data_IF_221232394241
#
_entry.id   IF_221232394241
#
_cell.length_a   1.000
_cell.length_b   1.000
_cell.length_c   1.000
_cell.angle_alpha   90.00
_cell.angle_beta   90.00
_cell.angle_gamma   90.00
#
_symmetry.space_group_name_H-M   'P 1'
#
loop_
_entity.id
_entity.type
_entity.pdbx_description
1 polymer ?
#
# COMPACT_ATOMS: atom_id res chain seq x y z
N UNK A 1 15.67 -36.43 -3.72
CA UNK A 1 15.75 -35.91 -2.51
C UNK A 1 15.01 -34.95 -2.34
N UNK A 2 13.92 -33.95 -2.25
CA UNK A 2 13.22 -33.11 -1.93
C UNK A 2 13.44 -32.79 -0.79
N UNK A 3 13.76 -31.10 -0.79
CA UNK A 3 13.39 -30.76 0.80
C UNK A 3 11.99 -30.15 0.62
N UNK A 4 11.67 -30.32 2.14
CA UNK A 4 10.26 -29.56 2.80
C UNK A 4 9.52 -28.83 2.20
N UNK A 5 8.21 -28.79 2.17
CA UNK A 5 8.08 -27.35 2.44
C UNK A 5 7.75 -27.23 3.60
N UNK A 6 7.47 -26.43 4.69
CA UNK A 6 6.59 -25.64 5.51
C UNK A 6 7.68 -25.27 7.00
N UNK A 7 7.89 -23.67 6.47
CA UNK A 7 7.09 -22.69 7.42
C UNK A 7 7.00 -21.24 7.03
N UNK A 8 5.50 -20.96 6.84
CA UNK A 8 5.19 -19.76 6.26
C UNK A 8 5.64 -18.78 7.59
N UNK A 9 6.37 -18.08 7.24
CA UNK A 9 7.50 -17.10 7.70
C UNK A 9 7.19 -15.89 6.82
N UNK A 10 6.67 -15.08 6.93
CA UNK A 10 6.46 -13.78 6.15
C UNK A 10 8.15 -13.56 5.70
N UNK A 11 8.55 -13.58 4.42
CA UNK A 11 10.12 -12.69 4.71
C UNK A 11 10.35 -11.65 5.12
N UNK A 12 11.74 -11.54 6.08
CA UNK A 12 12.23 -10.39 6.04
C UNK A 12 11.65 -9.28 5.55
N UNK A 13 12.33 -9.52 4.58
CA UNK A 13 11.88 -8.39 3.19
C UNK A 13 10.56 -7.87 2.96
N UNK A 14 9.23 -9.08 2.89
CA UNK A 14 8.55 -8.56 3.39
C UNK A 14 7.90 -7.63 4.26
N UNK A 15 8.39 -7.95 5.19
CA UNK A 15 8.02 -7.04 6.58
C UNK A 15 7.96 -5.65 6.60
N UNK A 16 9.84 -5.66 6.42
CA UNK A 16 9.95 -4.59 6.04
C UNK A 16 9.53 -3.86 4.61
N UNK A 17 9.23 -4.08 3.41
CA UNK A 17 8.39 -3.44 2.69
C UNK A 17 6.85 -3.23 3.12
N UNK A 18 6.49 -3.72 3.90
CA UNK A 18 4.89 -3.92 4.40
C UNK A 18 4.74 -2.39 5.27
N UNK A 19 6.04 -2.48 6.26
CA UNK A 19 6.23 -1.52 7.33
C UNK A 19 6.42 -0.05 6.54
N UNK A 20 7.28 0.34 5.54
CA UNK A 20 7.52 0.71 5.12
C UNK A 20 6.26 1.46 3.93
N UNK A 21 4.98 0.34 3.57
CA UNK A 21 4.32 0.79 2.94
C UNK A 21 3.26 1.98 3.39
N UNK A 22 3.23 0.85 4.50
CA UNK A 22 2.42 2.06 5.81
C UNK A 22 2.82 3.06 6.09
N UNK A 23 3.74 3.39 6.25
CA UNK A 23 4.52 4.35 6.65
C UNK A 23 4.22 5.84 5.87
N UNK A 24 4.12 5.06 4.16
CA UNK A 24 4.27 6.01 3.27
C UNK A 24 2.70 6.19 2.82
N UNK A 25 1.40 5.60 3.47
CA UNK A 25 0.24 6.05 3.24
C UNK A 25 0.07 6.59 3.91
N UNK A 26 0.58 7.12 5.97
CA UNK A 26 0.63 7.98 6.45
C UNK A 26 0.87 9.28 5.81
N UNK A 27 2.02 9.70 5.54
CA UNK A 27 2.53 10.31 4.51
C UNK A 27 1.58 10.90 2.89
N UNK A 28 1.63 9.68 2.49
CA UNK A 28 0.05 10.29 1.31
C UNK A 28 -0.14 11.18 1.24
N UNK A 29 0.24 12.65 0.44
CA UNK A 29 -1.27 13.28 0.17
C UNK A 29 -1.57 13.16 -1.09
N UNK A 30 -0.94 12.60 -2.02
CA UNK A 30 -1.58 12.05 -3.53
C UNK A 30 -1.13 10.04 -3.58
N UNK A 31 -2.19 9.68 -4.40
CA UNK A 31 -2.10 8.26 -4.75
C UNK A 31 -1.88 8.27 -6.52
N UNK A 32 -0.86 7.46 -7.17
CA UNK A 32 -0.40 7.35 -8.33
C UNK A 32 -1.38 5.90 -8.41
N UNK A 33 -2.12 5.31 -8.99
CA UNK A 33 -3.33 4.13 -9.19
C UNK A 33 -3.51 4.01 -10.75
N UNK A 34 -2.45 2.56 -11.31
CA UNK A 34 -2.63 2.69 -12.61
C UNK A 34 -1.95 3.98 -13.71
N UNK A 35 -1.31 5.24 -13.04
CA UNK A 35 -0.66 5.86 -13.89
C UNK A 35 -1.54 7.14 -14.09
N UNK A 36 -2.72 7.03 -13.28
CA UNK A 36 -3.84 8.05 -12.98
C UNK A 36 -3.81 8.36 -11.61
N UNK A 37 -3.12 9.66 -11.34
CA UNK A 37 -3.01 10.49 -9.82
C UNK A 37 -4.37 11.16 -9.21
N UNK A 38 -4.30 10.46 -7.82
CA UNK A 38 -5.72 10.60 -6.95
C UNK A 38 -5.54 11.31 -5.98
N UNK A 39 -6.12 12.60 -5.64
CA UNK A 39 -6.28 13.27 -4.38
C UNK A 39 -6.53 12.53 -3.08
N UNK A 40 -5.41 12.12 -2.36
CA UNK A 40 -5.52 11.42 -1.18
C UNK A 40 -7.05 11.95 0.09
N UNK A 41 -8.10 11.85 0.24
CA UNK A 41 -9.42 12.38 1.30
C UNK A 41 -9.10 11.61 2.21
N UNK A 42 -8.91 10.10 2.51
CA UNK A 42 -8.98 9.58 3.95
C UNK A 42 -7.63 8.73 3.69
N UNK A 43 -6.19 8.62 4.97
CA UNK A 43 -5.51 7.90 5.07
C UNK A 43 -5.50 7.46 6.56
N UNK A 44 -5.37 6.31 7.04
CA UNK A 44 -5.23 6.00 7.99
C UNK A 44 -3.65 4.76 8.16
N UNK A 45 -3.08 4.90 9.33
CA UNK A 45 -1.98 3.78 9.37
C UNK A 45 -2.38 2.79 10.07
N UNK A 46 -2.67 1.40 9.51
CA UNK A 46 -3.14 0.27 10.81
C UNK A 46 -2.23 -0.04 11.66
N UNK A 47 -3.20 -0.58 12.76
CA UNK A 47 -2.67 -0.86 13.90
C UNK A 47 -3.23 -2.26 14.53
N UNK A 48 -3.10 -2.71 15.90
CA UNK A 48 -3.02 -4.20 16.19
C UNK A 48 -5.23 -4.44 15.82
N UNK A 49 -5.97 -3.67 16.05
CA UNK A 49 -6.96 -3.51 15.76
C UNK A 49 -7.35 -3.69 14.15
N UNK A 50 -6.95 -3.09 13.01
CA UNK A 50 -7.24 -3.14 11.86
C UNK A 50 -7.13 -4.36 11.27
N UNK A 51 -8.13 -4.49 10.80
CA UNK A 51 -9.02 -5.77 10.20
C UNK A 51 -8.70 -5.41 8.62
N UNK A 52 -8.73 -7.37 7.90
CA UNK A 52 -8.41 -7.21 6.63
C UNK A 52 -9.51 -5.79 5.73
N UNK A 53 -10.41 -6.04 5.92
CA UNK A 53 -11.13 -5.02 5.20
C UNK A 53 -11.72 -4.11 6.01
N UNK A 54 -10.80 -3.34 6.52
CA UNK A 54 -10.92 -1.82 7.23
C UNK A 54 -10.01 -1.32 5.85
N UNK A 55 -10.64 0.25 5.60
CA UNK A 55 -10.37 0.84 4.72
C UNK A 55 -9.18 1.31 5.37
N UNK A 56 -7.92 1.81 4.63
CA UNK A 56 -6.20 2.31 5.54
C UNK A 56 -6.40 3.56 4.29
N UNK A 57 -6.83 3.77 2.75
CA UNK A 57 -6.70 4.84 2.24
C UNK A 57 -7.86 5.04 1.20
N UNK A 58 -8.59 6.32 0.95
CA UNK A 58 -9.57 6.70 0.03
C UNK A 58 -8.68 7.64 -0.52
N UNK A 59 -9.00 7.69 -2.40
CA UNK A 59 -8.17 8.84 -2.90
C UNK A 59 -9.63 9.08 -4.39
N UNK A 60 -9.45 10.31 -4.85
CA UNK A 60 -10.34 10.59 -5.56
C UNK A 60 -9.54 11.26 -6.55
N UNK A 61 -10.11 11.30 -7.55
CA UNK A 61 -9.77 12.27 -9.10
C UNK A 61 -11.02 12.08 -9.84
N UNK A 62 -11.76 13.74 -9.53
CA UNK A 62 -12.89 13.77 -9.91
C UNK A 62 -13.82 13.20 -9.68
N UNK A 63 -14.84 12.28 -10.49
CA UNK A 63 -15.62 11.60 -10.48
C UNK A 63 -15.33 10.30 -9.85
N UNK A 64 -14.03 9.79 -10.03
CA UNK A 64 -13.46 8.27 -9.75
C UNK A 64 -12.88 8.60 -8.10
N UNK A 65 -13.25 7.40 -7.59
CA UNK A 65 -13.04 7.09 -6.25
C UNK A 65 -12.39 5.99 -6.08
N UNK A 66 -11.21 5.72 -4.99
CA UNK A 66 -10.89 4.38 -4.71
C UNK A 66 -10.69 4.24 -3.75
N UNK A 67 -10.86 3.37 -3.17
CA UNK A 67 -10.96 2.96 -1.42
C UNK A 67 -10.11 1.56 -1.52
N UNK A 68 -8.91 1.89 -0.75
CA UNK A 68 -8.04 0.69 -0.42
C UNK A 68 -7.91 -0.13 1.01
N UNK A 69 -8.35 -1.52 1.41
CA UNK A 69 -8.54 -2.10 2.41
C UNK A 69 -6.96 -2.43 2.47
N UNK A 70 -7.00 -3.00 3.95
CA UNK A 70 -6.07 -3.96 4.66
C UNK A 70 -5.16 -5.29 3.84
N UNK A 71 -6.24 -5.66 3.37
CA UNK A 71 -6.26 -6.66 2.73
C UNK A 71 -5.87 -6.38 1.11
N UNK A 72 -6.22 -5.34 0.36
CA UNK A 72 -5.72 -4.92 -0.77
C UNK A 72 -4.10 -4.61 -0.94
N UNK A 73 -3.24 -4.23 0.12
CA UNK A 73 -2.36 -3.57 0.66
C UNK A 73 -1.74 -4.91 1.18
N UNK A 74 -2.57 -5.74 1.72
CA UNK A 74 -1.56 -7.43 1.66
C UNK A 74 -1.28 -8.02 0.75
N UNK A 75 -0.32 -8.21 0.31
CA UNK A 75 0.61 -9.25 -0.36
C UNK A 75 1.25 -8.00 -1.69
N UNK A 76 1.27 -6.63 -0.98
CA UNK A 76 1.65 -5.66 -1.91
C UNK A 76 3.19 -5.91 -2.25
N UNK A 77 3.71 -5.85 -3.40
CA UNK A 77 4.65 -6.26 -3.48
C UNK A 77 5.56 -4.86 -4.19
N UNK A 78 6.51 -4.44 -3.51
CA UNK A 78 7.85 -3.16 -3.95
C UNK A 78 8.09 -3.95 -5.41
N UNK A 79 8.17 -2.92 -6.23
CA UNK A 79 9.01 -3.13 -7.28
C UNK A 79 9.84 -2.51 -8.07
N UNK A 80 10.19 -1.73 -6.79
CA UNK A 80 11.22 -0.54 -7.01
C UNK A 80 10.70 1.34 -7.23
N UNK A 81 11.47 1.84 -7.19
CA UNK A 81 11.39 3.73 -7.51
C UNK A 81 9.84 4.47 -6.29
N UNK A 82 9.48 3.48 -5.37
CA UNK A 82 8.08 3.42 -4.50
C UNK A 82 7.23 3.44 -5.45
N UNK A 83 7.13 1.92 -5.99
CA UNK A 83 5.74 1.35 -6.65
C UNK A 83 5.68 0.24 -6.20
N UNK A 84 4.66 0.21 -5.94
CA UNK A 84 4.27 -1.08 -5.29
C UNK A 84 2.98 -1.74 -6.25
N UNK A 85 3.19 -2.83 -6.37
CA UNK A 85 1.97 -4.12 -7.06
C UNK A 85 1.20 -4.90 -5.99
N UNK A 86 0.09 -4.10 -5.98
CA UNK A 86 -1.52 -4.33 -5.63
C UNK A 86 -1.62 -5.84 -6.10
N UNK A 87 -2.11 -6.19 -4.75
CA UNK A 87 -2.57 -7.81 -4.88
C UNK A 87 -3.58 -8.17 -5.95
N UNK A 88 -4.56 -7.15 -6.51
CA UNK A 88 -5.23 -7.08 -7.51
C UNK A 88 -4.25 -7.12 -9.05
N UNK A 89 -3.20 -6.48 -8.77
CA UNK A 89 -1.94 -6.57 -9.64
C UNK A 89 -1.90 -4.83 -10.35
N UNK A 90 -2.62 -4.19 -9.99
CA UNK A 90 -2.31 -2.63 -9.98
C UNK A 90 -1.12 -1.88 -9.41
N UNK A 91 -0.72 -1.20 -10.00
CA UNK A 91 0.07 -0.68 -9.48
C UNK A 91 0.23 0.79 -9.25
N UNK A 92 0.86 0.92 -7.95
CA UNK A 92 -0.07 2.23 -6.79
C UNK A 92 1.67 2.59 -6.69
N UNK A 93 1.91 4.10 -6.59
CA UNK A 93 2.71 4.89 -5.91
C UNK A 93 2.42 6.01 -5.17
N UNK A 94 2.83 5.49 -3.53
CA UNK A 94 2.63 6.99 -2.77
C UNK A 94 3.01 7.98 -3.38
N UNK A 95 2.69 9.56 -3.30
CA UNK A 95 3.38 10.81 -3.12
C UNK A 95 2.68 11.38 -2.34
N UNK A 96 4.19 12.04 -1.54
CA UNK A 96 3.83 13.21 -0.34
C UNK A 96 4.35 14.36 -1.07
N UNK A 97 3.50 15.43 -0.69
CA UNK A 97 4.05 16.85 -0.95
C UNK A 97 5.28 16.80 -0.28
N UNK A 98 6.05 16.92 -1.09
CA UNK A 98 7.85 18.10 -0.39
C UNK A 98 7.21 19.11 0.25
N UNK A 99 7.47 19.36 1.74
CA UNK A 99 7.34 20.87 2.17
C UNK A 99 8.83 21.22 1.93
N UNK A 100 8.87 22.09 0.68
CA UNK A 100 10.26 23.11 0.69
C UNK A 100 10.00 23.78 1.63
N UNK A 101 10.88 23.78 2.79
CA UNK A 101 11.20 24.50 4.20
C UNK A 101 12.20 25.31 3.28
#
# INVERSE_FOLDING_TARGET
MSPSMAQGGIPLESVRTAMNLYDSIDDADFVQFDGLVFQTEYRRAPDEYTLADDVLLEARLGDMEIALTRSDLDDAAYEGDGVYRLKAGNLMRLLATATVH
#
